data_IF_439512610540
#
_entry.id   IF_439512610540
#
_cell.length_a   1.000
_cell.length_b   1.000
_cell.length_c   1.000
_cell.angle_alpha   90.00
_cell.angle_beta   90.00
_cell.angle_gamma   90.00
#
_symmetry.space_group_name_H-M   'P 1'
#
loop_
_entity.id
_entity.type
_entity.pdbx_description
1 polymer ?
#
# COMPACT_ATOMS: atom_id res chain seq x y z
N UNK A 1 -36.98 28.14 -11.30
CA UNK A 1 -36.87 26.76 -12.48
C UNK A 1 -36.86 25.91 -11.38
N UNK A 2 -36.81 24.32 -12.14
CA UNK A 2 -36.85 23.01 -11.88
C UNK A 2 -35.33 22.62 -11.94
N UNK A 3 -35.29 21.61 -11.08
CA UNK A 3 -33.46 21.48 -11.36
C UNK A 3 -32.87 20.82 -12.51
N UNK A 4 -34.33 20.77 -13.53
CA UNK A 4 -34.66 19.84 -14.92
C UNK A 4 -33.84 20.87 -16.29
N UNK A 5 -34.36 22.12 -15.76
CA UNK A 5 -33.89 23.43 -16.37
C UNK A 5 -32.65 23.80 -16.20
N UNK A 6 -32.05 23.54 -15.43
CA UNK A 6 -30.87 23.90 -14.72
C UNK A 6 -29.61 22.65 -14.60
N UNK A 7 -29.94 21.99 -15.88
CA UNK A 7 -29.31 21.09 -16.00
C UNK A 7 -28.80 20.74 -17.54
N UNK A 8 -27.58 21.20 -17.69
CA UNK A 8 -26.41 21.25 -19.02
C UNK A 8 -26.19 20.18 -19.06
N UNK A 9 -26.28 19.45 -20.08
CA UNK A 9 -25.60 18.09 -20.54
C UNK A 9 -24.45 17.83 -21.46
N UNK A 10 -23.55 17.74 -21.76
CA UNK A 10 -22.07 17.80 -22.59
C UNK A 10 -22.44 16.32 -23.47
N UNK A 11 -22.48 16.08 -24.87
CA UNK A 11 -22.37 14.86 -25.69
C UNK A 11 -21.20 13.97 -24.91
N UNK A 12 -21.19 13.15 -25.35
CA UNK A 12 -20.53 11.90 -24.62
C UNK A 12 -18.89 11.51 -25.38
N UNK A 13 -18.29 12.12 -24.30
CA UNK A 13 -16.91 12.25 -25.17
C UNK A 13 -15.73 10.96 -24.76
N UNK A 14 -15.71 10.06 -25.43
CA UNK A 14 -14.47 8.70 -25.62
C UNK A 14 -13.15 9.54 -24.85
N UNK A 15 -13.33 8.61 -23.58
CA UNK A 15 -11.80 9.09 -22.99
C UNK A 15 -11.23 7.74 -22.17
N UNK A 16 -10.27 7.48 -22.64
CA UNK A 16 -9.60 5.89 -22.55
C UNK A 16 -10.38 4.89 -22.85
N UNK A 17 -10.98 4.56 -21.46
CA UNK A 17 -11.07 3.27 -21.21
C UNK A 17 -13.03 3.36 -20.91
N UNK A 18 -13.37 4.65 -20.79
CA UNK A 18 -14.68 5.06 -20.12
C UNK A 18 -15.12 6.09 -21.82
N UNK A 19 -16.33 6.21 -21.82
CA UNK A 19 -17.18 7.40 -22.22
C UNK A 19 -17.69 8.27 -20.72
N UNK A 20 -17.08 9.48 -21.12
CA UNK A 20 -17.40 10.60 -20.25
C UNK A 20 -18.44 11.15 -20.45
N UNK A 21 -19.24 11.79 -19.17
CA UNK A 21 -20.77 12.21 -19.46
C UNK A 21 -20.48 13.40 -18.49
N UNK A 22 -20.41 14.83 -19.51
CA UNK A 22 -20.63 15.61 -18.22
C UNK A 22 -21.84 16.41 -17.99
N UNK A 23 -22.03 16.77 -16.82
CA UNK A 23 -23.28 17.20 -16.50
C UNK A 23 -22.84 18.63 -14.97
N UNK A 24 -23.55 19.60 -15.53
CA UNK A 24 -23.35 21.01 -15.22
C UNK A 24 -24.25 21.67 -14.71
N UNK A 25 -24.82 21.91 -13.07
CA UNK A 25 -26.14 22.52 -12.55
C UNK A 25 -25.52 23.72 -12.19
N UNK A 26 -25.93 24.76 -12.96
CA UNK A 26 -25.55 26.00 -12.67
C UNK A 26 -27.36 27.07 -12.15
N UNK A 27 -27.16 28.05 -11.60
CA UNK A 27 -28.19 29.27 -10.67
C UNK A 27 -29.09 28.12 -9.54
N UNK A 28 -28.59 27.59 -9.26
CA UNK A 28 -29.20 26.72 -7.46
C UNK A 28 -29.53 28.20 -6.77
N UNK A 29 -30.58 28.14 -5.87
CA UNK A 29 -31.41 28.82 -4.91
C UNK A 29 -30.71 27.88 -3.73
N UNK A 30 -30.22 28.09 -2.51
CA UNK A 30 -29.81 27.92 -1.20
C UNK A 30 -30.65 26.43 -1.11
N UNK A 31 -31.99 26.32 -1.03
CA UNK A 31 -33.25 25.45 -0.92
C UNK A 31 -32.59 23.99 -1.94
N UNK A 32 -32.54 24.15 -3.06
CA UNK A 32 -31.96 23.78 -4.18
C UNK A 32 -30.75 22.87 -4.18
N UNK A 33 -29.69 23.81 -3.72
CA UNK A 33 -28.18 23.95 -3.40
C UNK A 33 -28.15 22.80 -2.14
N UNK A 34 -29.29 22.90 -1.19
CA UNK A 34 -29.22 22.08 -0.10
C UNK A 34 -29.95 20.93 -0.35
N UNK A 35 -30.74 20.14 -0.71
CA UNK A 35 -31.14 18.99 -1.50
C UNK A 35 -30.52 18.32 -2.37
N UNK A 36 -29.43 18.74 -3.42
CA UNK A 36 -28.76 18.49 -4.39
C UNK A 36 -27.25 17.81 -3.45
N UNK A 37 -27.14 18.84 -2.18
CA UNK A 37 -25.90 18.49 -1.24
C UNK A 37 -26.21 17.32 -0.53
N UNK A 38 -27.83 17.38 0.17
CA UNK A 38 -28.42 15.96 1.17
C UNK A 38 -28.10 14.73 -0.01
N UNK A 39 -28.92 14.83 -1.47
CA UNK A 39 -28.93 13.74 -2.01
C UNK A 39 -27.29 13.17 -2.23
N UNK A 40 -26.13 13.70 -2.42
CA UNK A 40 -25.28 13.43 -2.45
C UNK A 40 -24.18 12.49 -1.01
N UNK A 41 -24.74 13.28 0.11
CA UNK A 41 -24.36 12.59 1.15
C UNK A 41 -25.00 11.39 1.53
N UNK A 42 -25.76 10.88 1.19
CA UNK A 42 -26.69 9.98 1.39
C UNK A 42 -25.63 8.79 0.85
N UNK A 43 -25.21 8.25 -0.24
CA UNK A 43 -24.78 7.65 -1.29
C UNK A 43 -25.95 7.39 -2.31
N UNK A 44 -26.85 8.35 -2.33
CA UNK A 44 -27.90 7.88 -3.48
C UNK A 44 -27.75 8.06 -4.41
N UNK A 45 -28.07 7.55 -5.68
CA UNK A 45 -27.82 7.27 -7.22
C UNK A 45 -28.59 8.66 -8.02
N UNK A 46 -27.32 9.24 -8.77
CA UNK A 46 -27.49 10.51 -9.47
C UNK A 46 -28.90 10.86 -10.51
N UNK A 47 -29.62 9.38 -10.17
CA UNK A 47 -30.98 9.24 -10.95
C UNK A 47 -31.88 9.70 -10.37
N UNK A 48 -31.62 9.70 -9.11
CA UNK A 48 -33.01 11.15 -8.08
C UNK A 48 -32.53 12.74 -8.68
N UNK A 49 -31.29 12.86 -9.28
CA UNK A 49 -31.44 14.85 -9.47
C UNK A 49 -31.39 14.70 -10.76
N UNK A 50 -30.88 13.79 -11.82
CA UNK A 50 -30.68 13.57 -13.41
C UNK A 50 -32.24 13.07 -13.95
N UNK A 51 -32.66 13.65 -14.13
CA UNK A 51 -34.19 12.79 -15.03
C UNK A 51 -33.65 11.52 -16.15
N UNK A 52 -34.18 10.53 -16.48
CA UNK A 52 -33.85 8.90 -17.05
C UNK A 52 -34.05 9.49 -18.16
N UNK A 53 -34.44 10.40 -19.01
CA UNK A 53 -34.49 10.55 -20.55
C UNK A 53 -32.78 11.06 -21.04
N UNK A 54 -31.73 12.16 -20.05
CA UNK A 54 -30.44 12.51 -20.10
C UNK A 54 -29.42 11.32 -19.90
N UNK A 55 -30.46 9.98 -19.93
CA UNK A 55 -28.87 9.00 -19.60
C UNK A 55 -29.12 7.96 -20.85
N UNK A 56 -27.76 8.31 -21.35
CA UNK A 56 -27.26 7.19 -21.97
C UNK A 56 -27.90 5.54 -22.35
N UNK A 57 -28.27 5.54 -23.55
CA UNK A 57 -28.95 4.11 -23.79
C UNK A 57 -28.26 2.98 -23.10
N UNK A 58 -28.01 1.96 -21.95
CA UNK A 58 -27.41 1.36 -21.32
C UNK A 58 -26.79 0.20 -21.99
N UNK A 59 -27.80 -0.36 -23.01
CA UNK A 59 -27.31 -1.25 -23.96
C UNK A 59 -27.04 -0.97 -24.87
N UNK A 60 -25.94 0.38 -25.30
CA UNK A 60 -25.42 0.74 -26.16
C UNK A 60 -23.80 1.04 -25.77
N UNK A 61 -23.32 1.49 -24.91
CA UNK A 61 -22.21 1.95 -24.18
C UNK A 61 -21.03 0.56 -23.92
N UNK A 62 -20.46 0.84 -25.21
CA UNK A 62 -19.11 0.05 -25.48
C UNK A 62 -18.28 0.25 -24.22
N UNK A 63 -18.14 1.13 -23.44
CA UNK A 63 -16.52 1.55 -22.87
C UNK A 63 -17.68 1.63 -21.26
N UNK A 64 -16.98 1.65 -20.40
CA UNK A 64 -17.62 2.02 -18.46
C UNK A 64 -18.09 3.59 -18.88
N UNK A 65 -18.87 4.01 -17.66
CA UNK A 65 -19.58 5.22 -18.25
C UNK A 65 -18.71 6.56 -16.94
N UNK A 66 -18.50 7.07 -17.71
CA UNK A 66 -17.47 7.57 -16.42
C UNK A 66 -18.49 9.50 -16.36
N UNK A 67 -18.73 10.09 -15.20
CA UNK A 67 -19.79 10.86 -14.98
C UNK A 67 -18.87 12.23 -14.44
N UNK A 68 -19.23 13.10 -14.78
CA UNK A 68 -18.45 14.33 -14.18
C UNK A 68 -19.34 15.38 -14.36
N UNK A 69 -20.16 15.58 -12.75
CA UNK A 69 -21.19 16.87 -11.96
C UNK A 69 -20.04 17.57 -11.60
N UNK A 70 -20.57 19.05 -12.34
CA UNK A 70 -20.32 20.45 -11.87
C UNK A 70 -21.47 21.54 -11.41
N UNK A 71 -21.23 21.51 -9.69
CA UNK A 71 -22.31 22.30 -9.38
C UNK A 71 -21.88 23.56 -8.95
N UNK A 72 -21.76 24.49 -9.15
CA UNK A 72 -21.27 26.30 -9.47
C UNK A 72 -20.01 25.67 -10.22
N UNK A 73 -19.11 25.96 -8.53
CA UNK A 73 -17.37 25.79 -9.00
C UNK A 73 -16.84 24.46 -8.41
N UNK A 74 -17.90 23.46 -7.84
CA UNK A 74 -17.60 22.17 -7.53
C UNK A 74 -17.77 20.89 -8.08
N UNK A 75 -16.35 20.41 -8.61
CA UNK A 75 -16.44 19.32 -9.12
C UNK A 75 -16.45 17.98 -9.03
N UNK A 76 -17.32 16.82 -8.89
CA UNK A 76 -17.52 15.56 -8.50
C UNK A 76 -17.28 14.88 -9.88
N UNK A 77 -16.73 13.97 -9.51
CA UNK A 77 -16.84 12.37 -10.38
C UNK A 77 -17.59 11.56 -10.18
N UNK A 78 -18.07 10.57 -10.74
CA UNK A 78 -18.56 9.41 -11.02
C UNK A 78 -17.90 7.96 -11.69
N UNK A 79 -18.08 7.12 -11.11
CA UNK A 79 -18.08 5.66 -12.27
C UNK A 79 -18.97 4.68 -11.87
N UNK A 80 -19.33 4.51 -13.01
CA UNK A 80 -20.28 3.07 -13.24
C UNK A 80 -19.60 1.92 -13.10
N UNK A 81 -20.22 1.17 -11.83
CA UNK A 81 -19.42 0.12 -11.75
C UNK A 81 -19.82 -1.14 -12.46
N UNK A 82 -19.41 -2.15 -12.50
CA UNK A 82 -19.95 -3.35 -13.06
C UNK A 82 -21.16 -3.77 -13.03
N UNK A 83 -21.65 -3.54 -11.64
CA UNK A 83 -23.36 -3.92 -11.38
C UNK A 83 -24.21 -3.08 -11.56
N UNK A 84 -23.65 -2.17 -12.72
CA UNK A 84 -24.42 -0.77 -13.15
C UNK A 84 -24.73 0.37 -11.54
N UNK A 85 -24.10 0.29 -10.90
CA UNK A 85 -24.19 1.22 -9.49
C UNK A 85 -23.32 2.50 -9.86
N UNK A 86 -23.32 4.09 -9.61
CA UNK A 86 -22.90 4.52 -10.00
C UNK A 86 -22.44 5.87 -8.65
N UNK A 87 -20.42 5.36 -8.30
CA UNK A 87 -20.18 5.94 -6.79
C UNK A 87 -19.48 7.03 -7.09
N UNK A 88 -19.87 8.05 -6.10
CA UNK A 88 -19.14 9.32 -6.17
C UNK A 88 -17.45 8.80 -5.83
N UNK A 89 -16.79 9.54 -6.93
CA UNK A 89 -15.00 9.36 -6.71
C UNK A 89 -14.40 10.62 -6.36
N UNK A 90 -14.15 10.77 -5.01
CA UNK A 90 -13.79 12.36 -4.25
C UNK A 90 -12.42 12.17 -5.13
N UNK A 91 -12.76 13.15 -5.89
CA UNK A 91 -10.84 13.83 -6.84
C UNK A 91 -10.20 14.40 -5.40
N UNK A 92 -9.43 13.76 -4.67
CA UNK A 92 -8.77 14.11 -3.36
C UNK A 92 -7.43 14.76 -4.55
N UNK A 93 -7.39 16.23 -4.87
CA UNK A 93 -6.22 16.94 -5.50
C UNK A 93 -5.37 16.78 -4.27
N UNK A 94 -3.70 16.87 -5.16
CA UNK A 94 -2.45 16.59 -4.83
C UNK A 94 -2.58 17.56 -3.64
N UNK A 95 -1.73 17.86 -2.13
CA UNK A 95 -1.70 18.66 -1.37
C UNK A 95 0.00 19.10 -2.16
N UNK A 96 -0.37 19.86 -2.10
CA UNK A 96 0.95 21.16 -2.87
C UNK A 96 2.37 21.38 -1.99
N UNK A 97 3.31 21.35 -2.40
CA UNK A 97 4.34 22.06 -1.44
C UNK A 97 4.12 23.95 -1.86
N UNK A 98 5.03 24.60 -1.01
CA UNK A 98 5.09 26.07 -1.24
C UNK A 98 5.88 26.13 -2.47
N UNK A 99 6.69 25.21 -3.57
CA UNK A 99 6.51 25.45 -5.20
C UNK A 99 5.89 24.97 -6.22
N UNK A 100 4.46 24.81 -5.52
CA UNK A 100 3.55 24.09 -6.54
C UNK A 100 3.80 22.87 -6.86
N UNK A 101 4.65 22.17 -6.44
CA UNK A 101 5.13 20.71 -7.05
C UNK A 101 3.86 19.32 -5.92
N UNK A 102 3.72 18.04 -6.11
CA UNK A 102 2.55 17.52 -5.58
C UNK A 102 3.73 16.94 -4.70
N UNK A 103 2.70 17.25 -2.99
CA UNK A 103 3.87 16.67 -2.34
C UNK A 103 3.80 15.28 -2.03
N UNK A 104 4.94 14.50 -2.37
CA UNK A 104 4.99 13.35 -2.33
C UNK A 104 6.49 12.94 -2.72
N UNK A 105 6.81 12.49 -1.64
CA UNK A 105 9.00 12.24 -1.32
C UNK A 105 9.07 10.60 -1.79
N UNK A 106 8.05 9.90 -2.04
CA UNK A 106 8.53 8.49 -2.32
C UNK A 106 9.18 7.54 -3.51
N UNK A 107 9.00 8.88 -4.41
CA UNK A 107 9.88 8.13 -5.80
C UNK A 107 11.50 9.12 -5.80
N UNK A 108 11.71 9.98 -4.61
CA UNK A 108 12.62 10.16 -4.10
C UNK A 108 13.51 9.51 -3.74
N UNK A 109 13.18 8.39 -2.54
CA UNK A 109 13.44 8.08 -1.61
C UNK A 109 13.51 6.62 -1.53
N UNK A 110 12.36 5.90 -2.13
CA UNK A 110 12.22 4.42 -2.05
C UNK A 110 12.50 4.16 -3.26
N UNK A 111 13.39 2.59 -3.27
CA UNK A 111 13.14 1.87 -4.38
C UNK A 111 12.60 0.25 -4.20
N UNK A 112 11.66 -0.25 -4.45
CA UNK A 112 10.74 -1.24 -4.76
C UNK A 112 11.46 -2.25 -6.21
N UNK A 113 12.09 -3.58 -5.86
CA UNK A 113 13.39 -4.64 -6.64
C UNK A 113 12.55 -5.43 -6.48
N UNK A 114 12.13 -6.31 -7.78
CA UNK A 114 12.05 -7.94 -8.15
C UNK A 114 10.60 -8.49 -8.34
N UNK A 115 10.17 -9.20 -9.07
CA UNK A 115 8.86 -9.48 -9.66
C UNK A 115 9.29 -9.03 -11.38
N UNK A 116 10.67 -9.27 -11.58
CA UNK A 116 10.99 -8.41 -13.07
C UNK A 116 10.70 -6.93 -12.76
N UNK A 117 10.49 -6.20 -12.19
CA UNK A 117 10.45 -4.71 -12.31
C UNK A 117 10.45 -4.40 -11.05
N UNK A 118 10.57 -2.67 -11.41
CA UNK A 118 11.48 -1.56 -10.21
C UNK A 118 10.08 -0.62 -9.87
N UNK A 119 9.48 -0.22 -8.62
CA UNK A 119 9.10 0.74 -8.82
C UNK A 119 9.19 1.80 -7.28
N UNK A 120 8.46 2.99 -7.00
CA UNK A 120 8.79 3.31 -5.74
C UNK A 120 7.91 3.20 -4.66
N UNK A 121 6.71 2.77 -4.96
CA UNK A 121 5.46 2.58 -4.14
C UNK A 121 4.54 1.41 -5.09
N UNK A 122 3.49 1.07 -4.27
CA UNK A 122 2.59 0.40 -4.94
C UNK A 122 0.92 1.09 -4.81
N UNK A 123 1.33 2.37 -4.86
CA UNK A 123 0.18 3.33 -5.46
C UNK A 123 0.34 4.00 -6.46
N UNK A 124 0.72 3.14 -7.81
CA UNK A 124 0.98 3.64 -9.22
C UNK A 124 -0.08 3.10 -9.64
N UNK A 125 -0.27 3.73 -10.86
CA UNK A 125 -1.39 2.99 -11.81
C UNK A 125 -0.66 2.02 -12.02
N UNK A 126 -1.50 0.93 -13.10
CA UNK A 126 -1.19 -0.53 -13.46
C UNK A 126 -0.19 -0.42 -14.51
N UNK A 127 -0.41 0.84 -15.77
CA UNK A 127 0.49 0.86 -16.86
C UNK A 127 2.17 1.20 -15.98
N UNK A 128 2.22 1.59 -14.83
CA UNK A 128 3.49 1.84 -14.87
C UNK A 128 4.28 0.61 -14.33
N UNK A 129 5.65 0.78 -15.32
CA UNK A 129 6.30 -0.74 -15.18
C UNK A 129 7.87 0.18 -15.36
N UNK A 130 8.58 -0.23 -14.76
CA UNK A 130 10.14 0.32 -14.79
C UNK A 130 10.45 -1.50 -15.00
N UNK A 131 11.48 -1.87 -16.30
CA UNK A 131 11.94 -3.44 -16.17
C UNK A 131 13.19 -3.50 -15.30
N UNK A 132 13.25 -4.03 -14.76
CA UNK A 132 14.58 -4.72 -13.56
C UNK A 132 15.56 -5.99 -14.09
N UNK A 133 14.86 -6.90 -14.85
CA UNK A 133 15.25 -8.32 -14.95
C UNK A 133 16.66 -7.75 -16.38
N UNK A 134 17.43 -9.82 -16.13
CA UNK A 134 18.64 -9.54 -16.82
C UNK A 134 18.52 -9.63 -18.31
N UNK A 135 17.42 -9.14 -19.40
CA UNK A 135 16.89 -8.83 -20.52
C UNK A 135 17.57 -6.85 -20.36
N UNK A 136 17.94 -6.72 -19.12
CA UNK A 136 18.03 -5.54 -19.01
C UNK A 136 19.33 -4.61 -18.40
N UNK A 137 20.09 -5.75 -18.24
CA UNK A 137 21.70 -5.72 -17.43
C UNK A 137 22.16 -4.32 -17.34
N UNK A 138 22.01 -3.75 -18.48
CA UNK A 138 22.81 -2.32 -18.27
C UNK A 138 21.82 -1.18 -17.88
N UNK A 139 20.26 -1.45 -17.89
CA UNK A 139 19.52 -0.38 -17.30
C UNK A 139 19.55 -0.08 -16.15
N UNK A 140 19.62 1.37 -15.86
CA UNK A 140 19.04 1.66 -14.22
C UNK A 140 17.83 1.88 -14.01
N UNK A 141 17.47 0.97 -13.26
CA UNK A 141 15.65 1.52 -12.79
C UNK A 141 15.51 2.85 -12.46
N UNK A 142 16.23 2.73 -11.35
CA UNK A 142 16.12 4.07 -10.13
C UNK A 142 16.19 5.27 -11.23
N UNK A 143 16.83 5.50 -12.48
CA UNK A 143 17.26 6.63 -13.09
C UNK A 143 16.52 6.21 -14.39
N UNK A 144 15.64 5.07 -15.00
CA UNK A 144 15.57 5.09 -16.08
C UNK A 144 14.38 6.34 -16.84
N UNK A 145 14.07 6.29 -17.86
CA UNK A 145 12.58 7.28 -18.59
C UNK A 145 11.58 7.54 -17.65
N UNK A 146 10.73 6.29 -17.47
CA UNK A 146 9.89 5.61 -16.63
C UNK A 146 9.67 6.85 -15.36
N UNK A 147 10.91 6.23 -14.80
CA UNK A 147 11.14 6.85 -13.54
C UNK A 147 11.18 8.64 -13.49
N UNK A 148 11.91 8.81 -13.96
CA UNK A 148 12.24 10.50 -14.31
C UNK A 148 10.52 10.90 -14.78
N UNK A 149 9.49 10.24 -16.11
CA UNK A 149 8.91 10.54 -15.83
C UNK A 149 7.93 11.33 -14.80
N UNK A 150 7.64 10.02 -13.77
CA UNK A 150 7.22 10.15 -12.54
C UNK A 150 7.34 11.42 -11.51
N UNK A 151 8.84 11.65 -11.83
CA UNK A 151 9.36 12.70 -10.78
C UNK A 151 8.96 13.65 -11.28
N UNK A 152 9.28 13.99 -13.00
CA UNK A 152 8.82 15.45 -13.33
C UNK A 152 7.53 15.61 -13.51
N UNK A 153 6.63 14.72 -13.41
CA UNK A 153 5.25 14.74 -12.97
C UNK A 153 4.98 15.30 -11.95
N UNK A 154 5.43 15.04 -10.69
CA UNK A 154 5.14 15.56 -9.53
C UNK A 154 5.28 16.73 -9.24
N UNK A 155 7.08 17.07 -9.55
CA UNK A 155 7.37 18.68 -9.62
C UNK A 155 7.18 19.52 -10.44
N UNK A 156 5.82 19.06 -11.43
CA UNK A 156 4.62 19.97 -12.35
C UNK A 156 3.67 20.23 -11.56
N UNK A 157 3.49 19.28 -10.48
CA UNK A 157 1.99 19.80 -9.53
C UNK A 157 0.87 18.57 -10.26
N UNK A 158 1.41 17.72 -11.37
CA UNK A 158 0.64 16.46 -11.32
C UNK A 158 0.70 15.29 -10.68
N UNK A 159 -0.17 14.28 -11.14
CA UNK A 159 0.15 13.50 -10.51
C UNK A 159 -0.26 12.12 -11.62
N UNK A 160 0.21 12.18 -13.22
CA UNK A 160 -0.14 11.27 -14.03
C UNK A 160 -0.11 9.66 -13.41
N UNK A 161 0.78 9.41 -12.89
CA UNK A 161 1.22 8.05 -12.69
C UNK A 161 0.45 7.67 -11.54
N UNK A 162 0.22 8.40 -10.72
CA UNK A 162 -0.33 8.25 -9.14
C UNK A 162 -1.93 7.99 -9.32
N UNK A 163 -2.37 7.29 -8.38
CA UNK A 163 -3.70 6.61 -8.07
C UNK A 163 -4.27 7.91 -7.27
N UNK A 164 -5.48 8.77 -7.43
CA UNK A 164 -5.96 9.98 -7.45
C UNK A 164 -6.18 10.40 -5.90
N UNK A 165 -6.80 8.89 -5.06
CA UNK A 165 -6.90 8.73 -3.66
C UNK A 165 -5.46 8.19 -2.82
N UNK A 166 -4.50 8.97 -3.33
CA UNK A 166 -3.35 8.64 -3.06
C UNK A 166 -3.20 8.79 -1.30
N UNK A 167 -2.77 8.08 -0.36
CA UNK A 167 -2.95 8.49 1.10
C UNK A 167 -1.81 9.44 1.21
N UNK A 168 -0.45 9.51 0.35
CA UNK A 168 0.79 10.47 0.25
C UNK A 168 0.48 11.83 0.52
N UNK A 169 -0.73 12.25 -0.69
CA UNK A 169 -1.17 13.26 -0.80
C UNK A 169 -1.92 13.95 0.06
N UNK A 170 -2.66 13.23 1.11
CA UNK A 170 -3.26 13.78 2.39
C UNK A 170 -2.14 13.89 3.62
N UNK A 171 -1.27 13.44 3.56
CA UNK A 171 0.06 13.29 4.64
C UNK A 171 0.90 14.51 4.24
N UNK A 172 1.11 15.82 5.05
CA UNK A 172 2.43 16.83 4.82
C UNK A 172 2.87 16.20 5.90
N UNK A 173 4.30 16.01 5.69
CA UNK A 173 5.25 14.97 6.00
C UNK A 173 6.43 16.42 6.17
N UNK A 174 6.55 17.50 6.20
CA UNK A 174 7.63 18.04 6.48
C UNK A 174 8.34 17.47 7.24
N UNK A 175 8.19 17.55 8.83
CA UNK A 175 8.90 17.14 9.93
C UNK A 175 10.25 15.54 9.58
N UNK A 176 9.54 14.77 8.52
CA UNK A 176 10.57 13.63 8.69
C UNK A 176 11.61 14.02 7.98
N UNK A 177 11.22 15.26 7.01
CA UNK A 177 12.26 15.44 5.90
C UNK A 177 13.65 15.92 6.77
N UNK A 178 13.30 17.11 8.00
CA UNK A 178 14.01 17.91 8.49
C UNK A 178 14.94 16.98 9.62
N UNK A 179 14.34 15.92 9.85
CA UNK A 179 15.22 15.10 11.19
C UNK A 179 16.79 14.72 10.41
N UNK A 180 18.05 15.42 10.85
CA UNK A 180 19.18 14.90 10.78
C UNK A 180 19.52 13.25 10.98
N UNK A 181 19.80 12.40 10.00
CA UNK A 181 20.25 11.07 10.71
C UNK A 181 21.72 11.32 11.11
N UNK A 182 22.05 10.76 12.22
CA UNK A 182 22.87 10.39 13.04
C UNK A 182 23.52 9.20 12.82
N UNK A 183 23.71 8.57 11.80
CA UNK A 183 24.29 7.05 11.55
C UNK A 183 25.25 7.20 10.76
N UNK A 184 25.32 5.82 10.36
CA UNK A 184 26.81 5.74 9.13
C UNK A 184 26.58 6.73 7.97
N UNK A 185 28.09 7.80 8.18
CA UNK A 185 28.12 8.56 6.93
C UNK A 185 27.86 8.62 5.27
N UNK A 186 27.67 7.29 5.13
CA UNK A 186 27.60 7.05 3.71
C UNK A 186 25.79 7.08 3.33
N UNK A 187 25.45 6.28 4.74
CA UNK A 187 23.25 6.65 4.74
C UNK A 187 23.39 7.94 4.95
N UNK A 188 23.97 8.87 5.68
CA UNK A 188 23.40 10.21 6.49
C UNK A 188 23.79 11.05 5.04
N UNK A 189 25.11 11.18 4.03
CA UNK A 189 25.12 11.65 2.61
C UNK A 189 24.32 11.48 1.55
N UNK A 190 23.95 9.94 1.63
CA UNK A 190 23.10 10.22 0.61
C UNK A 190 21.30 10.54 0.83
N UNK A 191 20.93 10.75 1.92
CA UNK A 191 19.48 11.11 2.67
C UNK A 191 20.12 12.56 2.20
N UNK A 192 20.96 13.39 2.68
CA UNK A 192 21.35 14.85 2.45
C UNK A 192 21.08 15.06 0.76
N UNK A 193 21.79 14.29 0.34
CA UNK A 193 21.80 14.22 -1.23
C UNK A 193 19.98 14.10 -1.94
N UNK A 194 19.68 12.82 -1.36
CA UNK A 194 18.16 12.78 -1.76
C UNK A 194 17.00 13.98 -1.81
N UNK A 195 17.53 14.54 -0.35
CA UNK A 195 16.94 15.65 -0.10
C UNK A 195 16.98 16.93 -0.51
N UNK A 196 18.13 17.04 -1.33
CA UNK A 196 18.33 18.66 -1.83
C UNK A 196 17.89 18.36 -3.48
N UNK A 197 17.77 17.01 -3.63
CA UNK A 197 17.73 16.54 -5.11
C UNK A 197 16.16 16.77 -5.22
N UNK A 198 15.15 16.14 -4.50
CA UNK A 198 13.63 16.67 -3.80
C UNK A 198 13.67 18.24 -4.15
N UNK A 199 14.03 19.55 -3.22
CA UNK A 199 14.08 20.21 -3.22
C UNK A 199 14.58 21.10 -4.30
N UNK A 200 15.12 20.58 -5.25
CA UNK A 200 15.49 20.95 -6.56
C UNK A 200 14.77 20.57 -7.38
N UNK A 201 14.11 19.51 -7.03
CA UNK A 201 13.23 19.52 -8.50
C UNK A 201 13.45 18.19 -9.42
N UNK A 202 15.22 17.55 -9.10
CA UNK A 202 15.84 16.62 -10.07
C UNK A 202 14.79 15.52 -10.26
N UNK A 203 14.80 15.30 -11.33
CA UNK A 203 14.31 13.92 -11.74
C UNK A 203 15.00 12.99 -12.21
N UNK A 204 16.65 12.78 -12.33
CA UNK A 204 17.43 11.79 -12.00
C UNK A 204 18.44 12.00 -11.30
N UNK A 205 18.27 11.12 -10.04
CA UNK A 205 19.08 11.21 -8.94
C UNK A 205 20.32 10.93 -8.99
N UNK A 206 21.60 11.75 -8.18
CA UNK A 206 22.93 10.87 -7.97
C UNK A 206 22.61 10.00 -6.83
N UNK A 207 21.74 10.24 -5.79
CA UNK A 207 21.17 9.66 -4.76
C UNK A 207 20.64 8.12 -4.95
N UNK A 208 20.85 7.20 -4.11
CA UNK A 208 20.32 5.80 -4.28
C UNK A 208 19.44 5.77 -3.03
N UNK A 209 18.22 4.47 -3.50
CA UNK A 209 17.54 4.54 -2.72
C UNK A 209 17.44 4.40 -0.82
N UNK A 210 16.79 5.73 -0.24
CA UNK A 210 17.17 5.70 1.15
C UNK A 210 16.29 4.44 2.14
N UNK A 211 15.29 3.68 1.58
CA UNK A 211 14.23 2.54 2.00
C UNK A 211 14.58 2.02 0.31
N UNK A 212 15.51 0.65 0.18
CA UNK A 212 15.04 -0.43 -0.56
C UNK A 212 14.34 -1.68 -0.46
N UNK A 213 13.59 -1.69 -0.72
CA UNK A 213 12.71 -2.93 -0.86
C UNK A 213 12.79 -4.44 -1.65
N UNK A 214 13.19 -5.35 -1.11
CA UNK A 214 13.80 -6.52 -2.07
C UNK A 214 12.55 -7.99 -1.98
N UNK A 215 12.16 -7.70 -3.53
CA UNK A 215 11.49 -8.92 -3.50
C UNK A 215 12.00 -10.43 -3.69
N UNK A 216 12.26 -11.10 -2.61
CA UNK A 216 13.45 -12.15 -2.74
C UNK A 216 12.89 -13.23 -4.19
N UNK A 217 11.90 -13.63 -3.91
CA UNK A 217 11.48 -14.52 -4.74
C UNK A 217 9.90 -14.88 -4.71
N UNK A 218 9.09 -16.44 -4.77
CA UNK A 218 7.99 -16.41 -4.97
C UNK A 218 8.16 -17.55 -4.43
N UNK A 219 9.08 -18.25 -3.71
CA UNK A 219 9.20 -19.79 -3.45
C UNK A 219 8.44 -19.93 -1.60
N UNK A 220 7.71 -20.20 -1.02
CA UNK A 220 7.07 -20.45 0.15
C UNK A 220 6.56 -21.61 0.87
N UNK A 221 6.93 -21.72 2.24
CA UNK A 221 6.03 -22.89 2.87
C UNK A 221 4.79 -22.84 3.04
N UNK A 222 3.69 -21.77 3.14
CA UNK A 222 2.41 -21.17 3.17
C UNK A 222 1.95 -21.49 1.33
N UNK A 223 0.68 -21.77 1.81
CA UNK A 223 -0.36 -21.53 0.34
C UNK A 223 -1.47 -20.91 1.02
N UNK A 224 -1.18 -19.55 1.16
CA UNK A 224 -1.98 -18.93 1.62
C UNK A 224 -3.54 -18.42 0.42
N UNK A 225 -5.10 -18.50 1.09
CA UNK A 225 -6.00 -18.40 0.63
C UNK A 225 -6.36 -16.89 -0.01
N UNK A 226 -5.74 -16.37 0.61
CA UNK A 226 -5.84 -15.11 0.17
C UNK A 226 -4.44 -14.22 -0.42
N UNK A 227 -3.32 -14.92 -0.98
CA UNK A 227 -2.12 -14.72 -1.65
C UNK A 227 -2.61 -14.07 -3.23
N UNK A 228 -1.41 -12.96 -3.19
CA UNK A 228 -2.06 -12.85 -4.79
C UNK A 228 0.12 -13.03 -5.46
N UNK A 229 0.45 -13.90 -4.64
CA UNK A 229 1.98 -14.27 -5.17
C UNK A 229 1.48 -15.58 -6.12
N UNK A 230 1.02 -16.51 -5.24
CA UNK A 230 0.89 -17.79 -5.11
C UNK A 230 -0.04 -18.02 -6.23
N UNK A 231 -1.45 -17.24 -6.88
CA UNK A 231 -1.95 -16.56 -8.02
C UNK A 231 -0.97 -16.27 -8.87
N UNK A 232 0.27 -15.81 -8.84
CA UNK A 232 0.88 -15.54 -10.18
C UNK A 232 1.91 -16.70 -10.45
N UNK A 233 1.48 -17.43 -11.41
CA UNK A 233 2.27 -18.67 -11.89
C UNK A 233 3.33 -18.41 -12.46
N UNK A 234 4.21 -17.28 -12.27
CA UNK A 234 5.59 -17.39 -12.63
C UNK A 234 6.57 -17.69 -11.68
N UNK A 235 7.76 -19.02 -11.69
CA UNK A 235 8.69 -18.54 -10.72
C UNK A 235 9.03 -17.56 -10.88
N UNK A 236 9.25 -16.44 -9.85
CA UNK A 236 10.62 -15.37 -9.65
C UNK A 236 11.60 -15.62 -8.44
N UNK A 237 12.50 -15.44 -8.91
CA UNK A 237 14.25 -15.13 -7.74
C UNK A 237 14.76 -14.18 -7.72
N UNK A 238 14.93 -13.17 -7.06
CA UNK A 238 15.95 -12.06 -7.30
C UNK A 238 17.46 -12.93 -7.69
N UNK A 239 17.81 -12.42 -9.05
CA UNK A 239 19.21 -12.95 -9.01
C UNK A 239 19.48 -11.99 -10.47
N UNK A 240 21.03 -12.32 -10.95
CA UNK A 240 21.46 -11.42 -11.89
C UNK A 240 21.00 -10.07 -11.72
N UNK A 241 20.85 -9.03 -12.80
CA UNK A 241 20.75 -7.76 -12.64
C UNK A 241 20.38 -7.41 -11.29
N UNK A 242 18.97 -7.43 -10.79
CA UNK A 242 18.34 -6.62 -10.07
C UNK A 242 19.13 -7.32 -8.65
N UNK A 243 19.81 -8.50 -8.74
CA UNK A 243 20.68 -8.67 -7.43
C UNK A 243 22.30 -7.55 -7.38
N UNK A 244 22.77 -7.25 -8.44
CA UNK A 244 23.87 -6.86 -8.88
C UNK A 244 23.36 -5.39 -8.34
N UNK A 245 22.16 -5.25 -8.80
CA UNK A 245 21.54 -3.38 -8.52
C UNK A 245 21.44 -3.32 -7.01
N UNK A 246 20.63 -4.46 -6.09
CA UNK A 246 20.66 -4.51 -4.64
C UNK A 246 21.52 -4.52 -3.88
N UNK A 247 22.91 -5.14 -4.39
CA UNK A 247 24.13 -5.29 -3.54
C UNK A 247 24.59 -4.02 -3.50
N UNK A 248 24.52 -2.99 -5.37
CA UNK A 248 24.78 -1.86 -5.14
C UNK A 248 24.77 -0.26 -4.04
N UNK A 249 23.04 -1.09 -4.09
CA UNK A 249 22.42 0.11 -3.36
C UNK A 249 22.05 -0.06 -1.52
N UNK A 250 22.71 -1.35 -1.45
CA UNK A 250 22.54 -1.84 -0.06
C UNK A 250 23.13 -1.00 0.94
N UNK A 251 24.52 -0.17 0.37
CA UNK A 251 25.51 0.36 1.65
C UNK A 251 24.40 1.69 1.46
N UNK A 252 24.23 2.42 0.86
CA UNK A 252 23.58 3.26 0.94
C UNK A 252 22.05 4.17 1.76
N UNK A 253 21.26 2.75 2.17
CA UNK A 253 19.82 2.46 2.12
C UNK A 253 19.70 2.40 3.78
N UNK A 254 19.15 3.27 4.01
CA UNK A 254 18.70 3.36 6.01
C UNK A 254 18.16 2.62 6.06
N UNK A 255 17.11 1.77 5.20
CA UNK A 255 16.05 1.26 5.64
C UNK A 255 16.24 -0.36 4.23
N UNK A 256 16.33 -1.55 4.59
CA UNK A 256 16.43 -2.56 3.92
C UNK A 256 14.60 -3.30 4.06
N UNK A 257 14.46 -4.04 3.50
CA UNK A 257 12.52 -4.64 3.73
C UNK A 257 13.03 -5.83 2.74
N UNK A 258 12.92 -7.00 3.26
CA UNK A 258 12.59 -8.64 2.65
C UNK A 258 11.45 -8.74 2.44
N UNK A 259 11.01 -8.96 1.03
CA UNK A 259 9.40 -9.63 1.20
C UNK A 259 9.18 -10.53 0.13
N UNK A 260 8.58 -10.97 -0.51
CA UNK A 260 8.23 -12.02 -1.64
C UNK A 260 7.31 -12.90 -1.50
N UNK A 261 7.23 -14.18 -1.88
CA UNK A 261 6.76 -15.19 -0.72
C UNK A 261 7.27 -15.32 0.67
N UNK A 262 8.06 -16.20 0.90
CA UNK A 262 8.76 -16.22 2.24
C UNK A 262 10.17 -15.99 2.36
N UNK A 263 10.31 -15.00 2.46
CA UNK A 263 12.44 -14.64 2.32
C UNK A 263 13.31 -15.13 3.37
N UNK A 264 12.82 -16.04 4.33
CA UNK A 264 13.10 -16.87 5.42
C UNK A 264 13.67 -17.97 4.37
N UNK A 265 13.54 -18.89 3.48
CA UNK A 265 13.34 -19.75 2.39
C UNK A 265 14.68 -19.52 1.62
N UNK A 266 14.83 -18.05 1.50
CA UNK A 266 16.21 -17.44 0.99
C UNK A 266 17.13 -16.96 1.69
N UNK A 267 17.23 -17.40 2.94
CA UNK A 267 18.04 -17.18 3.82
C UNK A 267 19.54 -17.16 3.64
N UNK A 268 20.28 -18.11 2.60
CA UNK A 268 21.54 -17.88 1.89
C UNK A 268 21.79 -16.82 0.95
N UNK A 269 20.88 -16.47 0.33
CA UNK A 269 20.93 -15.37 -0.46
C UNK A 269 20.42 -14.02 0.17
N UNK A 270 19.56 -14.01 1.38
CA UNK A 270 20.03 -13.10 2.34
C UNK A 270 21.10 -12.53 2.91
N UNK A 271 22.19 -13.47 3.30
CA UNK A 271 23.26 -13.12 3.90
C UNK A 271 24.17 -12.74 2.96
N UNK A 272 24.35 -13.36 1.35
CA UNK A 272 24.96 -13.26 0.14
C UNK A 272 24.56 -11.23 0.17
N UNK A 273 23.21 -10.88 0.39
CA UNK A 273 23.02 -9.72 0.22
C UNK A 273 23.85 -8.58 0.64
N UNK A 274 23.33 -8.67 2.04
CA UNK A 274 23.83 -7.98 3.29
C UNK A 274 25.08 -8.05 3.50
N UNK A 275 25.69 -9.05 3.47
CA UNK A 275 27.21 -8.87 3.51
C UNK A 275 27.69 -8.54 5.06
N UNK A 276 28.52 -7.84 5.06
CA UNK A 276 29.20 -6.95 6.43
C UNK A 276 28.72 -5.73 6.79
N UNK A 277 27.60 -5.08 5.73
CA UNK A 277 26.51 -4.01 6.12
C UNK A 277 25.26 -4.26 7.16
N UNK A 278 25.48 -5.32 7.60
CA UNK A 278 24.50 -5.73 9.14
C UNK A 278 24.53 -5.07 10.28
N UNK A 279 25.94 -4.80 10.46
CA UNK A 279 26.52 -4.14 11.32
C UNK A 279 26.47 -2.86 11.40
N UNK A 280 25.96 -2.08 10.53
CA UNK A 280 25.98 -0.39 10.06
C UNK A 280 25.29 0.19 10.32
N UNK A 281 25.93 1.37 11.76
CA UNK A 281 24.86 2.29 12.51
C UNK A 281 23.69 2.83 11.43
N UNK A 282 22.74 2.95 12.58
CA UNK A 282 21.26 3.62 12.40
C UNK A 282 20.63 2.71 10.52
N UNK A 283 21.40 1.50 10.41
CA UNK A 283 20.46 0.92 9.23
C UNK A 283 19.88 -0.11 10.11
N UNK A 284 18.24 -0.44 9.36
CA UNK A 284 17.00 -0.98 9.90
C UNK A 284 16.68 -2.04 8.50
N UNK A 285 16.63 -2.82 9.18
CA UNK A 285 16.63 -4.22 8.37
C UNK A 285 15.04 -4.45 8.65
N UNK A 286 14.47 -5.03 7.68
CA UNK A 286 13.28 -5.61 8.01
C UNK A 286 12.44 -6.45 7.44
N UNK A 287 12.56 -7.56 7.83
CA UNK A 287 12.00 -9.11 7.45
C UNK A 287 10.48 -9.20 7.57
N UNK A 288 9.76 -9.46 6.04
CA UNK A 288 7.96 -9.10 6.47
C UNK A 288 8.17 -11.25 5.99
N UNK A 289 8.17 -11.66 7.16
CA UNK A 289 7.93 -13.27 7.04
C UNK A 289 6.52 -13.85 7.67
N UNK A 290 6.26 -14.91 7.13
CA UNK A 290 5.18 -15.77 7.44
C UNK A 290 5.20 -16.48 9.14
N UNK A 291 6.54 -16.56 9.37
CA UNK A 291 7.05 -17.08 10.81
C UNK A 291 7.57 -18.38 11.08
N UNK A 292 7.71 -19.30 9.86
CA UNK A 292 7.51 -20.80 10.01
C UNK A 292 9.02 -20.96 10.05
N UNK A 293 9.44 -20.38 9.69
CA UNK A 293 11.14 -20.63 8.99
C UNK A 293 11.77 -19.46 10.73
N UNK A 294 11.24 -18.97 11.35
CA UNK A 294 11.89 -17.97 12.23
C UNK A 294 12.92 -19.17 13.18
N UNK A 295 12.67 -19.35 14.05
CA UNK A 295 13.45 -20.57 14.65
C UNK A 295 14.63 -20.90 14.28
N UNK A 296 14.36 -21.69 12.83
CA UNK A 296 15.54 -22.10 12.12
C UNK A 296 16.66 -21.43 11.87
N UNK A 297 16.39 -19.66 12.06
CA UNK A 297 16.82 -18.71 11.09
C UNK A 297 17.54 -17.72 12.59
N UNK A 298 16.92 -18.21 13.82
CA UNK A 298 17.77 -17.57 14.64
C UNK A 298 18.94 -16.56 14.47
N UNK A 299 20.05 -17.35 14.23
CA UNK A 299 21.72 -16.95 14.30
C UNK A 299 21.36 -15.67 12.86
N UNK A 300 20.83 -15.86 12.00
CA UNK A 300 20.51 -15.08 10.87
C UNK A 300 20.16 -13.30 11.52
N UNK A 301 19.12 -13.66 12.16
CA UNK A 301 18.08 -13.08 12.88
C UNK A 301 18.99 -11.88 13.92
N UNK A 302 19.87 -12.61 14.93
CA UNK A 302 20.78 -11.90 15.80
C UNK A 302 21.82 -11.07 15.25
N UNK A 303 22.30 -11.48 13.70
CA UNK A 303 22.71 -10.80 13.26
C UNK A 303 23.32 -9.12 12.73
N UNK A 304 21.59 -9.05 12.97
CA UNK A 304 21.35 -7.50 12.37
C UNK A 304 21.46 -6.75 13.45
N UNK A 305 21.85 -4.83 13.23
CA UNK A 305 22.25 -4.00 14.21
C UNK A 305 21.22 -3.81 15.02
N UNK A 306 20.34 -3.65 13.52
CA UNK A 306 18.68 -3.16 14.29
C UNK A 306 17.98 -4.24 12.91
N UNK A 307 17.15 -4.76 13.70
CA UNK A 307 15.93 -5.45 12.99
C UNK A 307 14.30 -5.60 13.58
N UNK A 308 13.45 -5.12 12.19
CA UNK A 308 12.44 -5.40 12.86
C UNK A 308 11.21 -6.55 11.58
N UNK A 309 11.41 -7.57 13.12
CA UNK A 309 10.63 -8.46 12.04
C UNK A 309 9.20 -8.87 12.28
N UNK A 310 8.62 -8.93 11.27
CA UNK A 310 7.33 -8.72 10.75
C UNK A 310 6.19 -9.49 10.51
N UNK A 311 5.77 -10.26 11.40
CA UNK A 311 5.47 -12.04 10.93
C UNK A 311 3.59 -11.89 10.85
N UNK A 312 3.59 -12.23 9.31
CA UNK A 312 2.20 -12.36 8.60
C UNK A 312 1.40 -13.77 9.62
N UNK A 313 0.51 -13.15 11.02
CA UNK A 313 0.29 -14.70 11.78
C UNK A 313 -1.11 -14.24 11.42
N UNK A 314 -2.09 -13.40 11.12
CA UNK A 314 -3.35 -13.21 10.53
C UNK A 314 -4.88 -14.14 11.44
N UNK A 315 -4.38 -14.54 12.62
CA UNK A 315 -5.31 -14.88 13.22
C UNK A 315 -4.68 -15.97 14.55
N UNK A 316 -5.30 -15.99 15.82
CA UNK A 316 -5.45 -16.49 17.17
C UNK A 316 -5.79 -17.74 17.26
N UNK A 317 -6.54 -18.74 16.33
CA UNK A 317 -6.53 -19.48 16.32
C UNK A 317 -6.03 -20.58 15.42
N UNK A 318 -6.15 -21.57 15.32
CA UNK A 318 -5.03 -22.90 14.86
C UNK A 318 -5.93 -23.29 13.48
N UNK A 319 -7.02 -23.62 13.98
CA UNK A 319 -8.15 -23.82 13.03
C UNK A 319 -8.36 -22.82 11.57
N UNK A 320 -8.24 -21.42 12.29
CA UNK A 320 -8.36 -20.20 11.03
C UNK A 320 -7.03 -20.16 10.31
N UNK A 321 -6.12 -20.68 11.18
CA UNK A 321 -4.53 -20.37 10.46
C UNK A 321 -4.83 -21.77 9.61
N UNK A 322 -4.54 -22.78 9.68
CA UNK A 322 -4.74 -23.87 8.63
C UNK A 322 -5.89 -23.58 7.64
N UNK A 323 -6.83 -22.81 7.42
CA UNK A 323 -8.00 -22.60 6.46
C UNK A 323 -7.08 -21.32 5.44
N UNK A 324 -6.44 -20.57 6.18
CA UNK A 324 -5.93 -19.41 5.97
C UNK A 324 -4.66 -19.31 4.43
N UNK A 325 -3.68 -19.96 5.79
CA UNK A 325 -2.26 -20.47 5.37
C UNK A 325 -1.91 -21.75 4.35
N UNK A 326 -2.70 -22.72 4.44
CA UNK A 326 -2.92 -24.11 3.66
C UNK A 326 -1.70 -24.78 4.92
N UNK A 327 -1.50 -24.55 6.04
CA UNK A 327 -0.76 -25.34 6.99
C UNK A 327 -1.18 -25.72 8.06
N UNK A 328 -0.66 -26.45 8.80
CA UNK A 328 -1.05 -26.65 10.34
C UNK A 328 0.67 -26.07 11.27
N UNK A 329 1.31 -24.84 10.97
CA UNK A 329 2.07 -24.27 11.62
C UNK A 329 1.79 -23.28 12.44
N UNK A 330 0.88 -23.06 12.97
CA UNK A 330 0.27 -21.92 14.01
C UNK A 330 1.18 -22.11 15.19
N UNK A 331 1.03 -22.88 15.75
CA UNK A 331 2.20 -23.31 17.07
C UNK A 331 3.46 -23.15 16.80
N UNK A 332 4.05 -23.27 15.86
CA UNK A 332 5.52 -23.42 15.06
C UNK A 332 5.80 -22.17 15.03
N UNK A 333 4.68 -21.24 14.29
CA UNK A 333 5.11 -19.43 14.26
C UNK A 333 5.16 -19.13 15.65
N UNK A 334 4.08 -19.13 16.54
CA UNK A 334 3.80 -18.69 17.75
C UNK A 334 5.46 -19.14 18.49
N UNK A 335 5.81 -20.16 18.59
CA UNK A 335 7.18 -20.92 19.28
C UNK A 335 8.35 -19.79 19.00
N UNK A 336 8.13 -19.68 17.40
CA UNK A 336 9.07 -19.15 16.78
C UNK A 336 9.46 -17.11 17.52
N UNK A 337 8.06 -16.84 17.10
CA UNK A 337 8.06 -15.65 18.62
C UNK A 337 8.44 -15.43 19.24
N UNK A 338 8.18 -16.55 20.29
CA UNK A 338 8.35 -16.57 21.99
C UNK A 338 10.08 -16.27 21.69
N UNK A 339 10.83 -17.23 21.35
CA UNK A 339 12.35 -17.84 20.53
C UNK A 339 12.89 -16.23 20.08
N UNK A 340 12.48 -15.46 19.30
CA UNK A 340 13.27 -14.15 18.84
C UNK A 340 12.92 -13.53 20.30
N UNK A 341 12.13 -13.50 20.95
CA UNK A 341 11.60 -12.19 22.47
C UNK A 341 12.69 -12.77 22.83
N UNK A 342 12.71 -13.88 23.26
CA UNK A 342 13.90 -14.74 24.49
C UNK A 342 14.95 -14.00 23.90
N UNK A 343 15.42 -14.56 22.88
CA UNK A 343 16.82 -13.76 22.19
C UNK A 343 17.11 -12.73 22.32
N UNK A 344 15.81 -12.09 22.17
CA UNK A 344 16.60 -10.09 22.13
C UNK A 344 17.27 -9.83 23.33
N UNK A 345 17.70 -10.13 24.21
CA UNK A 345 18.48 -9.90 25.09
C UNK A 345 19.75 -9.15 24.75
N UNK A 346 19.96 -7.87 24.50
CA UNK A 346 21.09 -7.03 23.60
C UNK A 346 20.76 -6.67 22.12
N UNK A 347 19.78 -7.00 21.47
CA UNK A 347 19.85 -6.67 20.30
C UNK A 347 18.78 -5.78 19.89
N UNK A 348 18.23 -4.95 19.35
CA UNK A 348 17.52 -3.42 18.81
C UNK A 348 16.77 -4.69 17.64
N UNK A 349 16.01 -5.19 18.21
CA UNK A 349 14.68 -6.08 17.54
C UNK A 349 13.59 -5.49 18.31
N UNK A 350 12.26 -5.09 17.17
CA UNK A 350 11.07 -5.13 16.86
C UNK A 350 10.32 -5.73 16.32
N UNK A 351 9.39 -6.57 17.44
CA UNK A 351 8.45 -8.13 16.80
C UNK A 351 7.53 -7.50 16.37
N UNK A 352 6.55 -7.59 15.35
CA UNK A 352 5.74 -6.68 14.67
C UNK A 352 4.76 -8.05 14.50
N UNK A 353 3.16 -8.44 14.86
CA UNK A 353 2.50 -9.36 14.46
C UNK A 353 1.22 -8.89 13.63
N UNK A 354 1.09 -8.98 12.37
CA UNK A 354 0.05 -8.56 10.94
C UNK A 354 -1.23 -9.56 11.22
N UNK A 355 -1.97 -8.81 10.80
CA UNK A 355 -3.49 -9.40 10.79
C UNK A 355 -3.71 -9.01 9.77
N UNK A 356 -4.51 -9.46 8.50
CA UNK A 356 -5.33 -9.23 7.61
C UNK A 356 -6.71 -9.43 7.69
N UNK A 357 -7.53 -7.91 7.87
CA UNK A 357 -8.90 -7.93 8.57
C UNK A 357 -10.19 -8.66 7.03
N UNK A 358 -10.51 -9.39 7.77
CA UNK A 358 -11.71 -10.36 6.85
C UNK A 358 -13.20 -10.51 7.54
N UNK A 359 -13.81 -11.33 6.61
CA UNK A 359 -15.08 -11.56 7.82
C UNK A 359 -14.90 -13.35 8.21
N UNK A 360 -13.42 -14.08 8.06
CA UNK A 360 -13.44 -15.10 8.83
C UNK A 360 -12.23 -14.22 10.12
N UNK A 361 -11.69 -13.26 10.25
CA UNK A 361 -11.04 -13.03 10.99
C UNK A 361 -11.23 -11.77 12.05
N UNK A 362 -11.98 -11.02 11.44
CA UNK A 362 -12.48 -9.28 12.07
C UNK A 362 -12.72 -9.86 13.87
N UNK A 363 -13.36 -10.74 14.18
CA UNK A 363 -13.65 -11.09 15.38
C UNK A 363 -12.82 -11.59 16.56
N UNK A 364 -11.82 -12.02 15.79
CA UNK A 364 -10.69 -12.64 16.27
C UNK A 364 -9.91 -11.66 16.84
N UNK A 365 -9.86 -10.24 16.21
CA UNK A 365 -9.20 -9.02 17.22
C UNK A 365 -8.82 -8.89 18.32
N UNK A 366 -9.50 -9.17 19.55
CA UNK A 366 -9.72 -9.13 20.47
C UNK A 366 -8.53 -10.43 20.97
N UNK A 367 -9.25 -11.44 20.49
CA UNK A 367 -7.88 -12.95 21.06
C UNK A 367 -6.75 -12.90 20.08
N UNK A 368 -6.52 -12.30 18.91
CA UNK A 368 -5.37 -11.80 18.40
C UNK A 368 -4.91 -10.81 19.42
N UNK A 369 -5.65 -9.83 20.13
CA UNK A 369 -4.64 -8.92 21.08
C UNK A 369 -3.96 -9.17 22.24
N UNK A 370 -4.83 -10.29 23.02
CA UNK A 370 -4.17 -11.03 24.04
C UNK A 370 -3.19 -12.01 23.71
N UNK A 371 -3.37 -12.44 22.60
CA UNK A 371 -1.94 -13.18 22.18
C UNK A 371 -0.87 -12.47 22.30
N UNK A 372 -0.72 -11.55 21.17
CA UNK A 372 0.37 -10.37 21.39
C UNK A 372 0.71 -9.95 22.40
N UNK A 373 0.02 -9.70 23.20
CA UNK A 373 0.14 -9.17 24.54
C UNK A 373 1.35 -10.50 25.83
N UNK A 374 0.39 -11.55 25.53
CA UNK A 374 0.92 -12.65 25.94
C UNK A 374 2.22 -12.98 25.77
N UNK A 375 2.53 -13.08 24.30
CA UNK A 375 3.97 -13.02 23.41
C UNK A 375 4.97 -11.67 23.51
N UNK A 376 4.39 -10.75 24.07
CA UNK A 376 5.15 -9.64 24.52
C UNK A 376 6.08 -8.61 23.34
N UNK A 377 5.51 -8.46 22.19
CA UNK A 377 5.56 -8.05 21.07
C UNK A 377 5.38 -6.47 21.28
N UNK A 378 6.29 -6.11 20.28
CA UNK A 378 6.25 -4.60 20.38
C UNK A 378 4.79 -3.47 19.24
N UNK A 379 4.72 -4.56 18.58
CA UNK A 379 3.06 -3.62 17.50
C UNK A 379 2.41 -4.85 17.00
N UNK A 380 1.22 -4.76 17.06
CA UNK A 380 -0.13 -4.98 16.16
C UNK A 380 -0.11 -3.98 14.70
N UNK A 381 -0.09 -4.76 13.41
CA UNK A 381 -0.57 -4.18 12.15
C UNK A 381 -1.63 -5.03 11.51
N UNK A 382 -2.51 -4.18 11.74
CA UNK A 382 -3.81 -4.48 11.08
C UNK A 382 -3.87 -4.27 8.94
N UNK A 383 -4.29 -4.60 8.04
CA UNK A 383 -4.22 -4.58 7.63
C UNK A 383 -5.66 -5.12 6.71
N UNK A 384 -6.41 -4.01 5.35
CA UNK A 384 -7.49 -4.89 5.04
C UNK A 384 -7.23 -5.58 3.67
N UNK A 385 -8.28 -6.57 3.67
CA UNK A 385 -8.01 -7.50 2.62
C UNK A 385 -8.15 -6.93 0.93
N UNK A 386 -6.91 -6.90 0.16
CA UNK A 386 -7.27 -7.01 -1.11
C UNK A 386 -7.77 -8.05 -1.73
N UNK A 387 -9.11 -8.03 -2.90
CA UNK A 387 -9.28 -9.10 -3.37
C UNK A 387 -9.37 -9.04 -4.82
N UNK A 388 -8.79 -10.15 -4.94
CA UNK A 388 -8.67 -9.87 -6.82
C UNK A 388 -9.58 -11.75 -7.10
N UNK A 389 -9.79 -11.47 -8.43
CA UNK A 389 -10.75 -12.59 -9.46
C UNK A 389 -9.37 -14.09 -8.99
N UNK A 390 -8.44 -13.69 -9.17
CA UNK A 390 -7.29 -14.81 -9.18
C UNK A 390 -6.73 -15.18 -7.78
N UNK A 391 -7.88 -14.76 -6.50
CA UNK A 391 -7.17 -15.59 -5.41
C UNK A 391 -8.35 -16.66 -5.11
N UNK A 392 -7.40 -17.81 -4.25
CA UNK A 392 -8.26 -18.86 -3.93
C UNK A 392 -9.29 -18.42 -2.28
N UNK A 393 -9.73 -17.21 -2.00
CA UNK A 393 -10.05 -16.92 -1.19
C UNK A 393 -11.75 -16.13 -1.74
N UNK A 394 -13.01 -16.39 -1.30
CA UNK A 394 -14.54 -15.62 -1.76
C UNK A 394 -14.26 -14.57 -1.58
N UNK A 395 -15.25 -13.31 -2.45
CA UNK A 395 -14.93 -12.06 -2.00
C UNK A 395 -15.74 -11.27 -1.37
N UNK A 396 -16.84 -12.15 -0.62
CA UNK A 396 -17.42 -12.38 0.66
C UNK A 396 -16.41 -12.02 2.19
N UNK A 397 -14.96 -12.68 1.92
CA UNK A 397 -14.16 -12.22 3.01
C UNK A 397 -13.96 -10.80 2.96
N UNK A 398 -13.94 -10.03 2.03
CA UNK A 398 -13.97 -8.33 1.66
C UNK A 398 -14.91 -8.30 2.45
N UNK A 399 -14.25 -6.97 3.61
CA UNK A 399 -15.40 -6.35 4.53
C UNK A 399 -15.62 -4.66 3.19
N UNK A 400 -16.96 -5.10 2.54
CA UNK A 400 -16.90 -4.19 1.50
C UNK A 400 -17.57 -2.39 2.16
N UNK A 401 -17.11 -1.41 1.66
CA UNK A 401 -17.98 -0.62 2.15
C UNK A 401 -19.46 -0.81 2.58
N UNK A 402 -19.68 0.01 3.94
CA UNK A 402 -21.38 0.05 4.11
C UNK A 402 -21.72 -1.48 5.09
N UNK A 403 -20.85 -2.45 4.69
CA UNK A 403 -20.77 -3.43 5.82
C UNK A 403 -19.96 -3.16 7.45
N UNK A 404 -21.53 -3.80 8.39
CA UNK A 404 -21.35 -3.19 9.57
C UNK A 404 -20.60 -3.78 10.27
N UNK A 405 -19.51 -4.98 10.12
CA UNK A 405 -18.36 -5.87 10.06
C UNK A 405 -17.24 -4.74 10.46
N UNK A 406 -17.17 -3.52 9.23
CA UNK A 406 -16.20 -2.45 9.13
C UNK A 406 -16.25 -2.03 10.74
N UNK A 407 -17.15 -1.57 11.31
CA UNK A 407 -17.39 -0.58 12.70
C UNK A 407 -17.07 -0.89 13.20
N UNK A 408 -17.46 -2.47 13.61
CA UNK A 408 -17.07 -3.49 14.77
C UNK A 408 -15.11 -3.85 14.36
N UNK A 409 -14.82 -4.08 13.73
CA UNK A 409 -13.52 -4.37 13.47
C UNK A 409 -12.47 -2.90 13.81
N UNK A 410 -13.39 -1.64 13.72
CA UNK A 410 -12.61 -0.55 14.15
C UNK A 410 -12.96 -0.34 15.51
N UNK A 411 -13.86 -0.60 16.07
CA UNK A 411 -14.69 -0.41 17.40
C UNK A 411 -13.21 -1.68 18.34
N UNK A 412 -13.02 -2.99 17.73
CA UNK A 412 -12.12 -3.95 18.22
C UNK A 412 -10.43 -3.36 18.06
N UNK A 413 -9.68 -2.54 17.25
CA UNK A 413 -8.52 -2.14 17.01
C UNK A 413 -8.34 -1.00 17.96
N UNK A 414 -9.23 -0.20 18.21
CA UNK A 414 -9.40 0.95 19.28
C UNK A 414 -9.44 0.38 20.72
N UNK A 415 -10.21 -0.38 20.92
CA UNK A 415 -9.76 -0.92 22.17
C UNK A 415 -8.81 -2.07 22.29
N UNK A 416 -7.91 -2.47 20.98
CA UNK A 416 -6.86 -2.86 21.02
C UNK A 416 -5.93 -2.13 21.34
N UNK A 417 -5.96 -0.75 20.99
CA UNK A 417 -4.74 0.09 21.38
C UNK A 417 -4.81 0.68 22.78
N UNK A 418 -6.28 1.16 23.41
CA UNK A 418 -5.62 0.63 24.71
C UNK A 418 -5.60 -0.03 25.95
N UNK A 419 -6.31 -1.66 25.30
CA UNK A 419 -5.43 -2.65 26.02
C UNK A 419 -4.48 -2.55 26.04
N UNK A 420 -3.81 -2.59 25.00
CA UNK A 420 -2.35 -2.49 24.48
C UNK A 420 -1.09 -1.35 25.54
N UNK A 421 -1.76 0.02 25.75
CA UNK A 421 -0.98 1.21 25.59
C UNK A 421 -0.10 0.88 26.90
N UNK A 422 -0.65 0.24 27.89
CA UNK A 422 0.04 0.20 29.30
C UNK A 422 0.89 -0.84 29.51
N UNK A 423 0.61 -1.61 28.33
CA UNK A 423 1.81 -2.61 28.29
C UNK A 423 2.91 -2.42 27.07
N UNK A 424 2.72 -0.95 26.73
CA UNK A 424 4.02 -0.52 25.95
C UNK A 424 3.62 -0.97 24.15
N UNK A 425 2.98 -1.74 24.04
CA UNK A 425 2.93 -1.95 23.11
C UNK A 425 2.00 -1.38 21.69
N UNK A 426 2.43 -1.11 20.55
CA UNK A 426 1.53 -0.36 19.74
C UNK A 426 0.91 -0.85 18.74
N UNK A 427 -0.51 -0.22 18.61
CA UNK A 427 -1.14 -0.46 17.35
C UNK A 427 -1.14 0.35 16.60
N UNK A 428 -0.60 0.10 15.50
CA UNK A 428 -0.36 0.87 14.10
C UNK A 428 -1.66 1.23 13.78
N UNK A 429 -2.31 2.98 13.19
CA UNK A 429 -3.39 3.26 12.70
C UNK A 429 -3.61 2.28 11.50
N UNK A 430 -4.56 1.98 11.70
CA UNK A 430 -5.70 1.47 10.52
C UNK A 430 -6.88 2.03 9.77
N UNK A 431 -6.66 2.26 8.68
CA UNK A 431 -8.32 2.38 7.87
C UNK A 431 -8.25 1.97 6.86
N UNK A 432 -10.14 1.19 6.49
CA UNK A 432 -10.17 1.19 5.75
C UNK A 432 -10.19 1.46 4.28
N UNK A 433 -9.32 1.13 3.21
CA UNK A 433 -8.77 1.79 1.82
C UNK A 433 -10.32 2.30 0.92
N UNK A 434 -10.39 3.48 0.78
CA UNK A 434 -11.20 4.51 -0.13
C UNK A 434 -11.03 3.47 -1.51
N UNK A 435 -10.37 2.95 -2.01
CA UNK A 435 -10.62 2.00 -3.11
C UNK A 435 -11.45 0.76 -2.96
N UNK A 436 -12.72 0.86 -2.68
CA UNK A 436 -13.87 0.28 -2.96
C UNK A 436 -13.59 -0.84 -4.05
N UNK A 437 -13.48 -0.10 -5.13
CA UNK A 437 -13.97 -0.94 -6.60
C UNK A 437 -13.03 -1.60 -7.44
N UNK A 438 -11.52 -1.18 -7.42
CA UNK A 438 -10.20 -1.79 -8.08
C UNK A 438 -10.48 -3.60 -8.14
N UNK A 439 -11.99 -4.58 -8.29
CA UNK A 439 -12.06 -5.87 -8.75
C UNK A 439 -11.95 -6.22 -10.06
N UNK A 440 -11.48 -5.29 -10.60
CA UNK A 440 -11.69 -5.12 -12.16
C UNK A 440 -9.39 -5.51 -12.69
#
# INVERSE_FOLDING_TARGET
MTIEEQLRIDPLIPVSNYELLTIQITDLDSKQEARVKQAFQRHYCLRDIVPKKFWPDRLRLKRKLLIQLTVHSQRYRYQSQPNHTIVLVQEKKPLTDDFGRSFCLVPWKRSRLGGLSASPCRHLVRKFRVPSDDRFSDYDPWNGDTMAALRNSLVQGRNNYCFHGCPHFSTRVPQEMHALFTGDSLIRDNIDLARAEYLEGVSRLHSKPIVLALKMGTACDNQCTFCSIHSTCSPYTLTGHSLKLAHSWFPFARQVVFTGGEPLVYAKHLRRIIGDHVQQEGKEVRINTNGILVREQLDLLRGFSKLVLSVSLNTSCSKTYQYLHGTDSFQKVVEGVRQVKEARQGLKTEIQLKMIIMRSTYRQIRDFTRLAADLGVDSLVFRELRWYERLKIDVAEKLMPGDPARGEALSAIDEASEYLAPLGVKVRPFAFDARADDVT
#
